data_IF_106725431268
#
_entry.id   IF_106725431268
#
_cell.length_a   1.000
_cell.length_b   1.000
_cell.length_c   1.000
_cell.angle_alpha   90.00
_cell.angle_beta   90.00
_cell.angle_gamma   90.00
#
_symmetry.space_group_name_H-M   'P 1'
#
loop_
_entity.id
_entity.type
_entity.pdbx_description
1 polymer ?
#
# COMPACT_ATOMS: atom_id res chain seq x y z
N UNK A 1 8.97 16.66 -18.58
CA UNK A 1 8.08 15.85 -18.64
C UNK A 1 8.17 14.34 -18.70
N UNK A 2 7.90 13.45 -17.74
CA UNK A 2 7.74 12.22 -17.79
C UNK A 2 6.90 11.65 -18.81
N UNK A 3 7.33 11.05 -19.88
CA UNK A 3 6.37 10.19 -20.61
C UNK A 3 6.40 8.51 -20.49
N UNK A 4 5.76 7.57 -20.41
CA UNK A 4 5.12 6.36 -20.65
C UNK A 4 5.48 6.10 -22.17
N UNK A 5 6.19 4.83 -22.63
CA UNK A 5 6.59 4.76 -24.06
C UNK A 5 6.27 2.97 -24.18
N UNK A 6 5.40 2.72 -24.78
CA UNK A 6 5.03 1.01 -25.03
C UNK A 6 6.57 0.68 -25.97
N UNK A 7 7.44 -0.24 -25.32
CA UNK A 7 8.50 -0.74 -26.66
C UNK A 7 8.67 -1.58 -27.17
N UNK A 8 7.75 -2.86 -26.03
CA UNK A 8 7.60 -4.11 -26.70
C UNK A 8 5.85 -4.12 -26.71
N UNK A 9 5.09 -5.28 -27.47
CA UNK A 9 4.47 -5.95 -27.30
C UNK A 9 4.42 -7.12 -27.56
N UNK A 10 4.10 -8.26 -26.48
CA UNK A 10 3.74 -9.34 -26.72
C UNK A 10 3.34 -10.34 -28.03
N UNK A 11 3.70 -11.24 -28.65
CA UNK A 11 3.20 -10.99 -29.87
C UNK A 11 1.86 -11.87 -29.81
N UNK A 12 0.97 -11.24 -30.37
CA UNK A 12 -0.55 -11.69 -30.21
C UNK A 12 -1.10 -10.81 -28.86
N UNK A 13 -0.61 -9.95 -28.81
CA UNK A 13 -1.54 -8.99 -28.03
C UNK A 13 -2.09 -7.93 -28.25
N UNK A 14 -3.11 -7.50 -29.13
CA UNK A 14 -3.73 -6.91 -29.84
C UNK A 14 -4.52 -5.82 -28.78
N UNK A 15 -4.25 -5.09 -27.09
CA UNK A 15 -4.59 -4.53 -26.44
C UNK A 15 -4.13 -4.29 -25.39
N UNK A 16 -3.95 -3.18 -25.59
CA UNK A 16 -3.39 -2.00 -24.54
C UNK A 16 -4.46 -2.19 -23.33
N UNK A 17 -4.48 -2.34 -22.58
CA UNK A 17 -5.43 -2.38 -21.36
C UNK A 17 -6.45 -0.71 -21.32
N UNK A 18 -7.41 -0.61 -22.01
CA UNK A 18 -8.42 0.83 -22.13
C UNK A 18 -8.43 1.03 -20.69
N UNK A 19 -8.01 2.16 -20.29
CA UNK A 19 -7.90 3.17 -19.00
C UNK A 19 -7.00 3.95 -18.46
N UNK A 20 -6.65 4.16 -17.75
CA UNK A 20 -4.67 4.43 -17.01
C UNK A 20 -4.43 4.04 -15.88
N UNK A 21 -3.22 4.04 -16.20
CA UNK A 21 -1.90 3.44 -15.66
C UNK A 21 -1.79 4.42 -14.32
N UNK A 22 -1.63 3.57 -13.24
CA UNK A 22 -1.05 4.35 -12.37
C UNK A 22 0.38 3.95 -12.00
N UNK A 23 1.24 4.73 -11.63
CA UNK A 23 2.47 4.94 -11.27
C UNK A 23 2.74 5.51 -9.58
N UNK A 24 3.16 4.92 -8.67
CA UNK A 24 3.63 5.65 -7.41
C UNK A 24 5.35 6.07 -7.71
N UNK A 25 5.56 6.84 -7.44
CA UNK A 25 6.95 7.77 -7.63
C UNK A 25 7.31 7.71 -5.84
N UNK A 26 7.51 6.52 -4.76
CA UNK A 26 7.85 6.55 -3.77
C UNK A 26 9.14 6.98 -3.15
N UNK A 27 10.37 7.20 -4.27
CA UNK A 27 11.26 6.90 -3.86
C UNK A 27 12.39 8.55 -3.91
N UNK A 28 11.64 9.85 -3.70
CA UNK A 28 12.12 10.85 -3.60
C UNK A 28 12.55 11.09 -2.05
N UNK A 29 13.64 11.89 -2.12
CA UNK A 29 13.66 12.55 -1.01
C UNK A 29 13.10 13.66 -0.37
N UNK A 30 12.27 14.08 -1.54
CA UNK A 30 11.00 15.09 -1.73
C UNK A 30 9.90 14.69 -1.28
N UNK A 31 9.26 15.34 -2.27
CA UNK A 31 7.45 15.34 -2.53
C UNK A 31 7.25 13.87 -3.71
N UNK A 32 6.90 13.06 -2.92
CA UNK A 32 6.61 11.39 -3.74
C UNK A 32 4.75 11.96 -4.08
N UNK A 33 4.73 11.26 -5.67
CA UNK A 33 3.50 11.76 -6.36
C UNK A 33 2.47 10.43 -6.83
N UNK A 34 2.01 9.84 -7.38
CA UNK A 34 1.21 9.55 -7.96
C UNK A 34 0.86 10.02 -9.10
N UNK A 35 1.07 9.21 -10.47
CA UNK A 35 1.06 9.44 -11.52
C UNK A 35 -0.08 8.78 -12.27
N UNK A 36 -0.97 9.75 -13.40
CA UNK A 36 -2.04 9.06 -14.32
C UNK A 36 -1.65 9.13 -15.23
N UNK A 37 -1.15 7.96 -15.94
CA UNK A 37 -1.43 7.72 -17.78
C UNK A 37 -2.28 7.19 -18.57
N UNK A 38 -2.44 7.56 -19.71
CA UNK A 38 -3.09 7.38 -20.38
C UNK A 38 -2.21 6.25 -21.61
N UNK A 39 -3.25 5.44 -22.54
CA UNK A 39 -2.92 4.09 -23.05
C UNK A 39 -1.87 4.70 -24.20
N UNK A 40 -1.85 6.37 -24.42
CA UNK A 40 -0.70 6.91 -25.48
C UNK A 40 0.53 7.05 -24.52
N UNK A 41 0.42 6.97 -23.24
CA UNK A 41 1.29 7.48 -22.39
C UNK A 41 1.54 8.94 -22.12
N UNK A 42 0.74 9.65 -22.28
CA UNK A 42 0.44 11.17 -21.92
C UNK A 42 -0.08 11.06 -20.67
N UNK A 43 0.51 11.94 -19.72
CA UNK A 43 0.18 12.20 -18.35
C UNK A 43 -1.19 12.78 -18.52
N UNK A 44 -2.35 12.54 -17.48
CA UNK A 44 -3.40 13.03 -17.53
C UNK A 44 -4.02 13.58 -16.07
N UNK A 45 -2.96 13.36 -14.57
CA UNK A 45 -2.97 13.57 -13.57
C UNK A 45 -1.71 13.57 -12.69
N UNK A 46 -1.78 14.25 -11.62
CA UNK A 46 -0.86 13.39 -10.39
C UNK A 46 -1.17 14.14 -9.44
N UNK A 47 -1.15 13.12 -7.95
CA UNK A 47 -1.73 12.98 -6.49
C UNK A 47 -0.37 13.60 -6.10
N UNK A 48 -0.30 14.48 -4.97
CA UNK A 48 1.03 14.90 -4.43
C UNK A 48 0.55 13.52 -2.91
N UNK A 49 1.62 12.98 -2.72
CA UNK A 49 1.62 11.77 -1.60
C UNK A 49 2.45 12.78 -0.67
N UNK A 50 1.93 13.75 0.24
CA UNK A 50 2.33 14.60 1.34
C UNK A 50 2.55 13.50 2.51
N UNK A 51 3.84 13.70 2.89
CA UNK A 51 4.25 13.16 3.87
C UNK A 51 4.46 11.76 4.20
N UNK A 52 4.46 11.11 3.35
CA UNK A 52 3.86 9.02 4.08
C UNK A 52 4.16 8.56 2.20
N UNK A 53 4.77 7.97 2.21
CA UNK A 53 5.12 6.87 1.17
C UNK A 53 3.78 6.16 1.11
N UNK A 54 2.82 5.58 -0.23
CA UNK A 54 2.00 4.71 -0.81
C UNK A 54 2.30 3.74 -1.19
N UNK A 55 2.24 2.19 0.00
CA UNK A 55 2.77 0.89 -0.88
C UNK A 55 2.25 0.53 -1.97
N UNK A 56 0.86 0.62 -2.28
CA UNK A 56 -0.51 0.06 -3.01
C UNK A 56 -1.26 1.02 -3.25
N UNK A 57 -2.16 0.54 -4.44
CA UNK A 57 -3.40 1.72 -5.03
C UNK A 57 -3.97 0.72 -4.84
N UNK A 58 -5.34 0.28 -4.15
CA UNK A 58 -6.58 -0.50 -4.52
C UNK A 58 -7.87 0.58 -5.28
N UNK A 59 -8.36 -0.28 -6.43
CA UNK A 59 -10.05 0.45 -6.80
C UNK A 59 -10.78 -0.33 -5.96
N UNK A 60 -11.83 -0.06 -5.81
CA UNK A 60 -13.48 -0.43 -5.17
C UNK A 60 -14.51 0.74 -5.16
N UNK A 61 -15.57 0.40 -5.38
CA UNK A 61 -16.87 1.02 -5.44
C UNK A 61 -17.07 2.75 -5.56
N UNK A 62 -15.79 2.91 -6.87
CA UNK A 62 -15.92 3.93 -7.18
C UNK A 62 -14.86 4.73 -6.80
N UNK A 63 -14.10 4.53 -5.35
CA UNK A 63 -12.95 4.91 -4.75
C UNK A 63 -11.30 4.20 -4.96
N UNK A 64 -10.57 5.03 -4.74
CA UNK A 64 -9.20 4.84 -4.81
C UNK A 64 -8.49 4.12 -3.32
N UNK A 65 -8.51 3.51 -2.79
CA UNK A 65 -7.41 3.21 -1.74
C UNK A 65 -6.44 3.47 -1.49
N UNK A 66 -5.29 3.87 -0.93
CA UNK A 66 -4.12 4.50 -0.47
C UNK A 66 -3.64 4.73 0.39
N UNK A 67 -2.65 4.28 1.14
CA UNK A 67 -1.81 4.73 2.14
C UNK A 67 -1.55 5.89 2.45
N UNK A 68 -2.04 6.81 3.27
CA UNK A 68 -2.12 8.33 3.71
C UNK A 68 -0.99 8.36 5.12
N UNK A 69 -0.59 7.82 5.65
CA UNK A 69 0.54 7.79 7.02
C UNK A 69 0.72 5.98 7.21
N UNK A 70 1.71 6.06 8.43
CA UNK A 70 1.82 5.03 8.74
C UNK A 70 0.95 4.01 9.77
N UNK A 71 -0.24 4.72 9.97
CA UNK A 71 -1.49 3.80 10.64
C UNK A 71 -2.84 4.40 10.03
N UNK A 72 -3.04 4.91 8.60
CA UNK A 72 -4.36 5.31 7.77
C UNK A 72 -4.29 5.08 6.28
N UNK A 73 -5.43 4.03 5.94
CA UNK A 73 -5.38 4.35 4.78
C UNK A 73 -6.80 5.22 4.03
N UNK A 74 -7.03 5.72 3.47
CA UNK A 74 -7.39 6.55 2.52
C UNK A 74 -8.71 5.98 1.68
N UNK A 75 -10.44 6.20 1.79
CA UNK A 75 -10.48 5.36 0.29
C UNK A 75 -11.33 7.19 -0.08
N UNK A 76 -10.63 7.64 -1.26
CA UNK A 76 -10.85 8.42 -2.06
C UNK A 76 -11.80 8.74 -3.24
N UNK A 77 -13.21 9.26 -3.64
CA UNK A 77 -13.57 9.00 -4.53
C UNK A 77 -13.02 9.99 -5.60
N UNK A 78 -13.56 9.75 -7.11
CA UNK A 78 -13.16 10.15 -8.09
C UNK A 78 -13.10 11.76 -8.24
N UNK A 79 -13.75 12.26 -7.09
CA UNK A 79 -13.56 13.71 -7.73
C UNK A 79 -12.40 14.44 -6.18
N UNK A 80 -11.51 13.46 -6.20
CA UNK A 80 -10.80 13.64 -5.36
C UNK A 80 -11.02 13.74 -3.37
N UNK A 81 -12.44 13.49 -2.90
CA UNK A 81 -12.55 13.54 -1.84
C UNK A 81 -12.59 12.40 -1.29
N UNK A 82 -11.97 12.39 -0.04
CA UNK A 82 -11.61 11.46 0.93
C UNK A 82 -13.33 11.15 1.83
N UNK A 83 -13.71 9.87 1.24
CA UNK A 83 -15.08 9.47 1.62
C UNK A 83 -14.94 8.95 3.38
N UNK A 84 -13.62 7.94 3.18
CA UNK A 84 -13.52 7.48 4.42
C UNK A 84 -11.92 7.31 4.56
N UNK A 85 -11.43 7.87 5.99
CA UNK A 85 -10.43 7.68 6.28
C UNK A 85 -9.92 6.20 8.02
N UNK A 86 -9.94 5.20 7.19
CA UNK A 86 -9.48 3.99 8.32
C UNK A 86 -8.12 4.01 8.87
N UNK A 87 -8.55 4.31 10.40
CA UNK A 87 -7.43 4.41 11.51
C UNK A 87 -6.57 2.60 11.76
N UNK A 88 -5.71 2.71 11.79
CA UNK A 88 -5.04 1.23 12.38
C UNK A 88 -4.82 1.58 13.94
N UNK A 89 -4.88 2.43 14.20
CA UNK A 89 -4.46 2.94 15.91
C UNK A 89 -3.30 2.11 16.22
N UNK A 90 -2.41 1.46 16.41
CA UNK A 90 -0.92 0.96 16.84
C UNK A 90 -0.21 0.34 15.53
N UNK A 91 -0.97 -0.47 14.98
CA UNK A 91 -0.29 -0.84 14.21
C UNK A 91 0.22 -0.07 12.75
N UNK A 92 1.34 -0.07 12.30
CA UNK A 92 1.93 0.44 11.59
C UNK A 92 1.72 -0.05 10.09
N UNK A 93 1.46 0.10 8.92
CA UNK A 93 1.39 -0.47 7.88
C UNK A 93 2.60 -0.49 6.84
N UNK A 94 2.75 -1.27 6.64
CA UNK A 94 3.62 -1.46 5.47
C UNK A 94 3.53 -2.65 4.06
N UNK A 95 4.38 -2.41 2.93
CA UNK A 95 4.36 -3.55 2.00
C UNK A 95 2.95 -3.46 0.99
N UNK A 96 2.13 -4.16 1.42
CA UNK A 96 0.81 -4.46 0.82
C UNK A 96 -0.44 -4.81 1.33
N UNK A 97 -1.52 -4.82 0.99
CA UNK A 97 -3.14 -4.77 1.14
C UNK A 97 -3.57 -4.95 0.33
N UNK A 98 -5.20 -6.04 0.15
CA UNK A 98 -5.92 -6.42 -0.48
C UNK A 98 -7.15 -6.20 0.02
N UNK A 99 -8.20 -6.23 -0.84
CA UNK A 99 -9.37 -6.45 -0.48
C UNK A 99 -9.79 -8.30 -0.18
N UNK A 100 -10.54 -8.65 0.97
CA UNK A 100 -10.72 -9.75 1.08
C UNK A 100 -12.10 -10.22 0.18
N UNK A 101 -13.12 -11.14 -0.11
CA UNK A 101 -13.94 -11.68 -0.44
C UNK A 101 -15.18 -10.89 -0.42
N UNK A 102 -15.25 -10.69 1.40
CA UNK A 102 -16.10 -9.66 1.99
C UNK A 102 -16.11 -8.26 1.52
N UNK A 103 -15.03 -7.65 0.86
CA UNK A 103 -14.50 -6.45 1.01
C UNK A 103 -14.34 -5.42 1.84
N UNK A 104 -13.42 -6.40 3.26
CA UNK A 104 -12.73 -5.57 3.75
C UNK A 104 -11.17 -5.38 3.55
N UNK A 105 -10.62 -4.83 4.14
CA UNK A 105 -8.83 -4.68 3.90
C UNK A 105 -8.29 -5.58 4.55
N UNK A 106 -7.45 -6.55 4.14
CA UNK A 106 -6.21 -7.03 4.91
C UNK A 106 -4.66 -6.54 4.37
N UNK A 107 -4.54 -6.04 5.37
CA UNK A 107 -3.17 -5.40 5.54
C UNK A 107 -2.03 -6.02 6.19
N UNK A 108 -0.43 -6.26 5.87
CA UNK A 108 0.57 -6.46 6.23
C UNK A 108 0.73 -5.33 7.41
N UNK A 109 0.81 -5.83 8.62
CA UNK A 109 1.60 -4.63 9.31
C UNK A 109 2.41 -4.85 10.91
N UNK A 110 2.39 -3.89 11.60
CA UNK A 110 4.02 -4.30 12.46
C UNK A 110 2.82 -4.11 13.48
N UNK A 111 2.52 -4.07 14.81
CA UNK A 111 1.86 -3.55 16.40
C UNK A 111 3.30 -3.21 16.88
N UNK A 112 3.18 -1.46 17.29
CA UNK A 112 4.41 -0.77 17.43
C UNK A 112 4.01 -1.04 18.56
N UNK A 113 3.38 -1.51 19.79
CA UNK A 113 3.60 -2.10 21.11
C UNK A 113 3.90 -3.29 21.47
N UNK A 114 4.24 -3.94 20.46
CA UNK A 114 4.97 -5.27 20.62
C UNK A 114 6.11 -5.22 20.62
N UNK A 115 7.09 -6.22 21.41
CA UNK A 115 8.32 -6.29 21.46
C UNK A 115 9.26 -7.05 20.56
N UNK A 116 8.14 -7.15 19.42
CA UNK A 116 9.09 -8.22 18.82
C UNK A 116 8.36 -7.00 16.94
N UNK A 117 9.05 -7.89 15.74
CA UNK A 117 8.96 -7.10 14.69
C UNK A 117 8.45 -7.90 13.66
N UNK A 118 8.14 -9.15 13.82
CA UNK A 118 7.15 -9.90 13.30
C UNK A 118 5.77 -8.88 12.51
N UNK A 119 5.85 -9.74 11.61
CA UNK A 119 4.51 -9.47 10.49
C UNK A 119 3.39 -9.71 11.15
N UNK A 120 2.15 -9.05 11.19
CA UNK A 120 0.78 -9.23 11.64
C UNK A 120 0.04 -9.14 10.35
N UNK A 121 -0.95 -10.09 10.56
CA UNK A 121 -2.37 -9.45 8.95
C UNK A 121 -3.25 -9.07 9.78
N UNK A 122 -3.69 -7.93 9.87
CA UNK A 122 -4.51 -7.03 10.39
C UNK A 122 -6.04 -7.12 9.38
N UNK A 123 -6.95 -6.95 9.48
CA UNK A 123 -8.39 -7.00 8.65
C UNK A 123 -9.06 -5.65 9.17
N UNK A 124 -9.11 -4.87 8.26
CA UNK A 124 -9.63 -3.30 8.27
C UNK A 124 -11.52 -3.39 7.97
N UNK A 125 -12.36 -3.95 8.45
CA UNK A 125 -13.92 -3.76 8.55
C UNK A 125 -14.14 -2.48 8.02
N UNK A 126 -14.31 -2.54 6.18
CA UNK A 126 -14.27 -1.48 5.40
C UNK A 126 -16.05 -0.61 6.07
N UNK A 127 -16.72 -1.56 6.48
CA UNK A 127 -18.23 -0.44 6.74
C UNK A 127 -18.22 0.00 8.36
N UNK A 128 -17.96 -0.65 8.99
CA UNK A 128 -17.42 -0.31 10.59
C UNK A 128 -16.16 0.27 11.00
N UNK A 129 -15.34 -0.01 10.18
CA UNK A 129 -13.65 0.52 10.55
C UNK A 129 -13.33 -0.33 11.01
N UNK A 130 -13.78 -0.87 12.00
CA UNK A 130 -12.98 -2.39 13.17
C UNK A 130 -11.92 -2.48 12.80
N UNK A 131 -11.01 -2.68 13.54
CA UNK A 131 -9.54 -3.04 12.98
C UNK A 131 -9.24 -4.53 14.01
N UNK A 132 -8.84 -5.79 13.68
CA UNK A 132 -8.51 -6.86 13.98
C UNK A 132 -7.32 -7.54 13.57
N UNK A 133 -6.55 -8.10 14.34
CA UNK A 133 -5.40 -8.99 13.94
C UNK A 133 -6.00 -10.48 13.43
N UNK A 134 -5.70 -10.84 12.49
CA UNK A 134 -6.15 -12.44 12.01
C UNK A 134 -5.18 -12.96 11.77
N UNK A 135 -4.42 -12.42 12.00
CA UNK A 135 -2.66 -13.61 11.59
C UNK A 135 -1.47 -13.04 12.55
N UNK A 136 -0.86 -13.48 13.61
CA UNK A 136 0.29 -13.15 14.02
C UNK A 136 1.48 -13.77 13.62
N UNK A 137 2.26 -13.43 12.75
CA UNK A 137 3.64 -14.40 12.47
C UNK A 137 4.57 -14.95 13.22
N UNK A 138 4.61 -13.88 14.29
CA UNK A 138 5.44 -14.12 15.44
C UNK A 138 4.91 -15.15 16.14
N UNK A 139 3.23 -15.55 16.45
CA UNK A 139 2.88 -16.64 17.39
C UNK A 139 2.84 -17.64 16.32
N UNK A 140 2.24 -17.69 15.01
CA UNK A 140 2.61 -18.87 13.97
C UNK A 140 4.06 -19.99 13.95
N UNK A 141 5.05 -18.98 14.13
CA UNK A 141 6.63 -19.19 13.92
C UNK A 141 7.21 -18.76 15.15
N UNK A 142 7.04 -19.11 16.20
CA UNK A 142 7.66 -18.37 17.32
C UNK A 142 9.32 -18.46 17.24
N UNK A 143 9.65 -19.98 16.52
CA UNK A 143 10.97 -20.36 16.69
C UNK A 143 12.23 -19.52 15.65
N UNK A 144 11.26 -18.86 15.23
CA UNK A 144 11.77 -17.42 14.02
C UNK A 144 11.94 -16.23 14.98
N UNK A 145 10.90 -16.37 16.08
CA UNK A 145 10.90 -14.75 15.78
C UNK A 145 12.27 -14.11 16.74
N UNK A 146 12.18 -12.57 16.30
CA UNK A 146 13.54 -12.03 16.08
C UNK A 146 13.28 -10.82 17.09
N UNK A 147 14.49 -10.77 18.26
CA UNK A 147 14.29 -9.91 19.42
C UNK A 147 15.22 -8.44 18.14
N UNK A 148 14.04 -7.33 18.71
CA UNK A 148 14.53 -6.13 17.52
C UNK A 148 16.00 -5.48 18.46
N UNK A 149 16.06 -5.93 19.74
CA UNK A 149 17.67 -5.69 19.97
C UNK A 149 18.69 -6.76 19.70
N UNK A 150 18.24 -7.74 18.76
CA UNK A 150 19.03 -8.45 18.37
C UNK A 150 20.40 -8.31 17.05
N UNK A 151 21.69 -8.62 17.00
CA UNK A 151 22.63 -8.05 16.12
C UNK A 151 22.14 -8.50 14.85
N UNK A 152 21.41 -9.56 14.81
CA UNK A 152 21.10 -10.22 13.45
C UNK A 152 20.03 -8.97 12.78
N UNK A 153 19.41 -8.12 13.40
CA UNK A 153 18.28 -7.19 12.62
C UNK A 153 19.37 -5.92 11.82
N UNK A 154 20.19 -5.72 13.00
CA UNK A 154 21.32 -4.83 11.71
C UNK A 154 21.98 -5.12 10.38
N UNK A 155 21.97 -6.42 10.56
CA UNK A 155 22.84 -6.96 9.01
C UNK A 155 21.58 -6.81 8.48
N UNK A 156 20.78 -7.54 8.44
CA UNK A 156 19.89 -7.67 7.42
C UNK A 156 19.04 -6.17 6.53
N UNK A 157 18.65 -5.22 7.94
CA UNK A 157 18.04 -3.75 7.30
C UNK A 157 19.29 -3.02 6.49
N UNK A 158 20.57 -3.32 6.61
CA UNK A 158 22.03 -2.88 5.66
C UNK A 158 21.76 -3.31 4.33
N UNK A 159 21.47 -4.58 3.65
CA UNK A 159 20.80 -5.36 2.49
C UNK A 159 19.67 -5.14 1.29
N UNK A 160 18.62 -4.15 2.34
CA UNK A 160 17.42 -4.14 1.46
C UNK A 160 17.53 -2.68 0.96
#
# INVERSE_FOLDING_TARGET
EIQLKQTEAAEGSETVLDGLYVVLGNDSDEEDFMYYYDNSGVLRGEIPLIGYRSHRLLFRDDCMYYSISESKIAAVNHLGKAEKIYDTGTYSLHHDYVFDDDGNLLVLATDTESDSVEDQIIQINTQTGEVSCVLDLGELFSDYKEDPNSVFMSLNLSKA
#
